data_IF_406997076728
#
_entry.id   IF_406997076728
#
_cell.length_a   1.000
_cell.length_b   1.000
_cell.length_c   1.000
_cell.angle_alpha   90.00
_cell.angle_beta   90.00
_cell.angle_gamma   90.00
#
_symmetry.space_group_name_H-M   'P 1'
#
loop_
_entity.id
_entity.type
_entity.pdbx_description
1 polymer ?
#
# COMPACT_ATOMS: atom_id res chain seq x y z
N UNK A 1 42.75 26.69 -44.70
CA UNK A 1 42.90 25.82 -43.23
C UNK A 1 41.50 25.72 -42.85
N UNK A 2 40.55 24.47 -42.12
CA UNK A 2 39.02 24.11 -42.24
C UNK A 2 38.96 24.53 -41.03
N UNK A 3 37.83 25.27 -40.57
CA UNK A 3 37.34 25.16 -39.04
C UNK A 3 36.09 24.05 -38.80
N UNK A 4 35.94 23.36 -37.82
CA UNK A 4 34.90 22.40 -37.09
C UNK A 4 34.34 22.99 -35.98
N UNK A 5 32.79 23.07 -35.75
CA UNK A 5 32.50 22.56 -34.50
C UNK A 5 32.01 21.26 -33.65
N UNK A 6 32.46 21.30 -32.89
CA UNK A 6 32.57 19.86 -32.38
C UNK A 6 31.66 20.39 -30.60
N UNK A 7 31.06 19.32 -30.44
CA UNK A 7 30.20 19.17 -28.89
C UNK A 7 31.05 18.82 -28.35
N UNK A 8 31.67 19.08 -27.12
CA UNK A 8 32.85 18.64 -26.24
C UNK A 8 32.33 17.06 -25.39
N UNK A 9 30.67 16.77 -25.18
CA UNK A 9 30.55 15.77 -24.51
C UNK A 9 29.40 14.84 -25.73
N UNK A 10 29.62 13.57 -25.05
CA UNK A 10 29.35 12.82 -26.21
C UNK A 10 27.81 12.13 -26.34
N UNK A 11 26.68 13.40 -25.11
CA UNK A 11 25.21 12.53 -25.35
C UNK A 11 24.71 13.79 -26.90
N UNK A 12 23.74 13.40 -27.25
CA UNK A 12 23.07 13.95 -28.73
C UNK A 12 21.99 14.52 -28.24
N UNK A 13 21.52 14.57 -27.11
CA UNK A 13 20.23 15.65 -26.82
C UNK A 13 20.47 16.56 -25.82
N UNK A 14 20.00 17.53 -26.01
CA UNK A 14 20.61 18.88 -24.73
C UNK A 14 19.37 19.40 -24.43
N UNK A 15 19.34 19.29 -23.19
CA UNK A 15 18.22 19.94 -22.12
C UNK A 15 18.44 21.24 -21.47
N UNK A 16 16.74 22.22 -21.18
CA UNK A 16 16.83 23.26 -20.81
C UNK A 16 17.54 23.32 -18.98
N UNK A 17 17.96 24.28 -18.84
CA UNK A 17 19.33 24.31 -17.53
C UNK A 17 20.85 23.70 -17.84
N UNK A 18 21.00 22.80 -18.73
CA UNK A 18 22.01 22.19 -19.04
C UNK A 18 23.75 22.47 -19.11
N UNK A 19 24.34 22.73 -19.41
CA UNK A 19 25.76 22.97 -19.73
C UNK A 19 26.28 22.38 -20.55
N UNK A 20 26.60 22.91 -21.91
CA UNK A 20 27.20 22.64 -22.97
C UNK A 20 28.81 23.44 -23.19
N UNK A 21 29.29 22.65 -23.70
CA UNK A 21 31.30 23.00 -24.41
C UNK A 21 30.72 22.48 -25.66
N UNK A 22 31.02 23.61 -26.58
CA UNK A 22 31.10 23.73 -28.07
C UNK A 22 33.03 24.01 -27.90
N UNK A 23 33.68 23.10 -28.89
CA UNK A 23 35.41 23.45 -28.90
C UNK A 23 34.91 23.62 -30.85
N UNK A 24 35.83 24.30 -30.95
CA UNK A 24 36.11 25.16 -32.70
C UNK A 24 37.66 24.19 -32.81
N UNK A 25 37.72 23.69 -33.74
CA UNK A 25 38.94 22.74 -34.15
C UNK A 25 39.44 23.25 -35.31
N UNK A 26 40.72 23.64 -35.38
CA UNK A 26 40.84 24.25 -36.79
C UNK A 26 42.32 23.29 -37.42
N UNK A 27 41.92 23.07 -38.77
CA UNK A 27 42.58 21.62 -39.09
C UNK A 27 43.98 22.50 -39.81
N UNK A 28 45.29 22.11 -39.18
CA UNK A 28 46.56 22.67 -39.57
C UNK A 28 47.32 23.58 -38.24
N UNK A 29 46.59 23.76 -37.31
CA UNK A 29 46.56 24.75 -36.37
C UNK A 29 47.82 24.23 -35.56
N UNK A 30 48.54 23.50 -35.42
CA UNK A 30 50.15 23.15 -35.20
C UNK A 30 50.83 24.31 -35.06
N UNK A 31 51.37 24.71 -33.78
CA UNK A 31 52.32 26.14 -33.80
C UNK A 31 51.91 27.80 -33.98
N UNK A 32 50.49 27.56 -34.05
CA UNK A 32 49.73 28.88 -34.61
C UNK A 32 48.68 29.55 -33.47
N UNK A 33 49.04 30.53 -32.73
CA UNK A 33 48.45 31.10 -32.07
C UNK A 33 47.31 31.66 -32.53
N UNK A 34 45.94 31.53 -32.32
CA UNK A 34 44.63 32.17 -32.73
C UNK A 34 43.72 32.77 -31.82
N UNK A 35 42.85 33.47 -32.42
CA UNK A 35 41.82 34.31 -31.83
C UNK A 35 40.42 33.31 -32.55
N UNK A 36 39.46 33.13 -31.21
CA UNK A 36 37.98 32.48 -31.73
C UNK A 36 37.44 33.33 -31.92
N UNK A 37 36.29 33.35 -33.00
CA UNK A 37 35.09 34.01 -33.11
C UNK A 37 34.13 33.03 -33.05
N UNK A 38 32.53 33.27 -32.75
CA UNK A 38 31.37 32.18 -31.91
C UNK A 38 30.62 33.11 -32.62
N UNK A 39 29.73 32.44 -34.16
CA UNK A 39 28.12 32.78 -33.91
C UNK A 39 27.08 31.83 -33.62
N UNK A 40 26.02 32.43 -33.41
CA UNK A 40 24.47 31.26 -33.27
C UNK A 40 23.76 32.36 -34.25
N UNK A 41 23.32 31.44 -35.05
CA UNK A 41 22.83 31.82 -36.43
C UNK A 41 23.05 33.29 -36.82
N UNK A 42 22.71 34.43 -36.92
CA UNK A 42 23.06 35.78 -37.26
C UNK A 42 23.84 36.65 -36.12
N UNK A 43 23.72 35.70 -34.93
CA UNK A 43 23.92 36.43 -33.20
C UNK A 43 25.57 35.91 -33.14
N UNK A 44 26.61 37.41 -33.19
CA UNK A 44 27.86 36.96 -32.68
C UNK A 44 27.85 36.95 -31.22
N UNK A 45 28.25 35.77 -31.00
CA UNK A 45 28.83 35.03 -29.81
C UNK A 45 29.82 35.41 -28.95
N UNK A 46 29.72 36.59 -27.78
CA UNK A 46 31.53 37.06 -27.34
C UNK A 46 32.16 36.36 -26.75
N UNK A 47 32.92 35.72 -27.57
CA UNK A 47 33.88 34.46 -26.87
C UNK A 47 35.09 34.40 -27.91
N UNK A 48 36.39 34.63 -27.03
CA UNK A 48 37.43 34.69 -28.07
C UNK A 48 38.68 33.68 -27.99
N UNK A 49 38.27 32.59 -27.36
CA UNK A 49 38.64 30.88 -26.91
C UNK A 49 38.48 30.41 -27.84
N UNK A 50 39.00 29.33 -27.74
CA UNK A 50 39.00 27.76 -28.63
C UNK A 50 37.34 27.41 -28.09
N UNK A 51 37.14 27.23 -27.01
CA UNK A 51 35.70 26.66 -26.33
C UNK A 51 35.22 27.56 -25.89
N UNK A 52 33.62 27.54 -26.44
CA UNK A 52 32.61 28.40 -25.88
C UNK A 52 31.60 27.59 -25.16
N UNK A 53 31.84 28.29 -23.68
CA UNK A 53 30.97 27.52 -22.84
C UNK A 53 29.73 28.13 -22.06
N UNK A 54 28.91 27.71 -22.18
CA UNK A 54 27.39 28.27 -21.38
C UNK A 54 27.54 28.18 -19.82
N UNK A 55 26.82 29.06 -19.32
CA UNK A 55 26.57 28.39 -17.96
C UNK A 55 24.92 27.79 -17.86
N UNK A 56 24.20 27.78 -18.49
CA UNK A 56 22.89 27.39 -18.78
C UNK A 56 22.41 27.26 -19.89
N UNK A 57 21.78 27.05 -20.89
CA UNK A 57 21.33 26.62 -21.92
C UNK A 57 19.32 26.62 -21.79
N UNK A 58 18.90 27.31 -22.87
CA UNK A 58 17.70 27.33 -22.71
C UNK A 58 16.97 27.24 -24.02
N UNK A 59 15.54 26.98 -23.99
CA UNK A 59 14.90 26.98 -25.82
C UNK A 59 15.53 28.08 -27.02
N UNK A 60 15.57 29.28 -26.64
CA UNK A 60 16.29 30.47 -27.14
C UNK A 60 17.39 30.18 -27.20
N UNK A 61 18.43 28.89 -26.87
CA UNK A 61 19.82 29.06 -27.08
C UNK A 61 19.97 28.08 -28.26
N UNK A 62 18.93 27.20 -29.14
CA UNK A 62 19.24 26.56 -29.91
C UNK A 62 19.11 27.12 -31.07
N UNK A 63 19.57 26.46 -32.09
CA UNK A 63 20.34 27.36 -33.33
C UNK A 63 21.53 26.77 -34.24
N UNK A 64 22.32 27.76 -35.10
CA UNK A 64 23.19 26.82 -35.98
C UNK A 64 24.75 27.79 -35.48
N UNK A 65 25.34 26.53 -35.07
CA UNK A 65 26.71 27.30 -34.21
C UNK A 65 27.49 27.25 -35.33
N UNK A 66 28.80 28.70 -35.60
CA UNK A 66 29.76 28.21 -36.67
C UNK A 66 30.64 29.04 -35.57
N UNK A 67 32.33 28.67 -35.79
CA UNK A 67 33.16 29.33 -35.46
C UNK A 67 34.43 29.72 -36.91
N UNK A 68 35.46 30.23 -36.49
CA UNK A 68 35.94 30.76 -37.35
C UNK A 68 37.23 31.23 -36.44
N UNK A 69 38.84 31.14 -36.84
CA UNK A 69 39.86 31.48 -36.40
C UNK A 69 40.36 32.80 -36.91
N UNK A 70 41.22 33.97 -36.10
CA UNK A 70 41.87 34.37 -36.48
C UNK A 70 42.86 34.76 -35.90
N UNK A 71 44.31 34.85 -36.89
CA UNK A 71 45.48 35.12 -36.20
C UNK A 71 45.84 36.01 -37.20
N UNK A 72 47.50 36.53 -36.81
CA UNK A 72 47.57 38.04 -37.06
C UNK A 72 48.08 38.03 -39.16
N UNK A 73 47.86 37.16 -39.53
CA UNK A 73 47.95 37.40 -41.51
C UNK A 73 47.17 35.93 -41.87
N UNK A 74 45.98 35.82 -41.05
CA UNK A 74 45.42 34.29 -41.81
C UNK A 74 43.85 34.36 -40.84
N UNK A 75 42.76 34.25 -41.83
CA UNK A 75 41.54 33.93 -40.88
C UNK A 75 41.15 33.31 -41.89
N UNK A 76 40.23 32.29 -41.13
CA UNK A 76 39.94 31.18 -41.61
C UNK A 76 38.74 31.50 -42.33
N UNK A 77 37.54 30.68 -43.04
CA UNK A 77 36.46 30.91 -43.37
C UNK A 77 35.55 30.36 -42.30
N UNK A 78 34.46 30.39 -42.07
CA UNK A 78 33.42 30.32 -40.96
C UNK A 78 33.22 28.62 -41.54
N UNK A 79 33.29 28.01 -40.02
CA UNK A 79 32.75 26.60 -40.03
C UNK A 79 31.51 26.22 -40.69
N UNK A 80 31.56 24.64 -41.46
CA UNK A 80 29.88 24.65 -41.07
C UNK A 80 29.39 24.55 -39.86
N UNK A 81 27.92 24.98 -39.80
CA UNK A 81 27.22 25.12 -38.64
C UNK A 81 26.88 23.77 -37.90
N UNK A 82 27.14 23.63 -37.00
CA UNK A 82 26.66 22.37 -35.93
C UNK A 82 25.06 23.07 -35.79
N UNK A 83 24.19 22.30 -35.92
CA UNK A 83 22.88 22.58 -35.63
C UNK A 83 22.58 21.85 -33.65
N UNK A 84 21.99 22.78 -33.14
CA UNK A 84 22.09 22.54 -31.34
C UNK A 84 21.02 22.74 -31.42
N UNK A 85 20.22 21.76 -30.61
CA UNK A 85 18.31 22.19 -30.39
C UNK A 85 18.29 21.78 -28.75
N UNK A 86 18.10 22.71 -28.17
CA UNK A 86 17.44 22.63 -26.55
C UNK A 86 16.10 22.12 -26.03
N UNK A 87 15.81 21.26 -25.84
CA UNK A 87 14.56 20.91 -25.37
C UNK A 87 14.26 20.93 -24.15
N UNK A 88 12.99 20.83 -23.63
CA UNK A 88 12.50 20.84 -22.08
C UNK A 88 13.42 19.65 -21.64
N UNK A 89 12.89 19.99 -19.69
CA UNK A 89 13.69 19.36 -19.04
C UNK A 89 13.06 17.97 -18.55
N UNK A 90 14.06 16.74 -19.22
CA UNK A 90 13.27 15.28 -19.22
C UNK A 90 13.14 15.10 -17.92
N UNK A 91 11.92 14.02 -17.49
CA UNK A 91 11.50 13.23 -16.47
C UNK A 91 11.90 11.77 -16.83
N UNK A 92 12.46 11.60 -15.06
CA UNK A 92 12.81 10.10 -14.80
C UNK A 92 11.47 9.36 -14.93
N UNK A 93 11.42 7.97 -15.11
CA UNK A 93 10.68 6.88 -14.65
C UNK A 93 11.24 6.06 -14.04
N UNK A 94 10.26 5.95 -13.04
CA UNK A 94 10.59 4.23 -12.21
C UNK A 94 9.48 3.67 -12.09
N UNK A 95 10.01 2.32 -11.71
CA UNK A 95 9.05 1.19 -12.22
C UNK A 95 9.36 -0.06 -10.63
N UNK A 96 8.77 -0.73 -10.49
CA UNK A 96 8.96 -1.42 -9.25
C UNK A 96 8.21 -2.90 -9.79
N UNK A 97 9.32 -4.30 -9.44
CA UNK A 97 9.11 -5.54 -10.22
C UNK A 97 7.69 -5.96 -9.46
N UNK A 98 7.82 -5.61 -8.07
CA UNK A 98 6.98 -5.71 -6.82
C UNK A 98 6.13 -4.71 -6.02
N UNK A 99 5.26 -4.30 -5.60
CA UNK A 99 4.61 -2.97 -4.67
C UNK A 99 4.73 -3.64 -3.12
N UNK A 100 4.65 -5.17 -3.05
CA UNK A 100 4.73 -5.45 -1.72
C UNK A 100 6.23 -6.64 -1.39
N UNK A 101 6.63 -5.69 -0.45
CA UNK A 101 7.88 -6.96 -0.35
C UNK A 101 7.47 -7.77 0.89
N UNK A 102 8.23 -9.78 0.54
CA UNK A 102 7.44 -10.18 1.06
C UNK A 102 8.33 -10.49 2.52
N UNK A 103 7.64 -11.15 3.76
CA UNK A 103 8.24 -11.02 5.37
C UNK A 103 10.10 -11.69 4.68
N UNK A 104 10.90 -10.45 4.83
CA UNK A 104 12.54 -11.10 5.26
C UNK A 104 12.80 -10.55 3.91
N UNK A 105 12.15 -10.28 2.71
CA UNK A 105 12.67 -10.31 1.31
C UNK A 105 12.68 -8.76 0.46
N UNK A 106 12.65 -8.44 -0.39
CA UNK A 106 13.19 -7.17 -0.95
C UNK A 106 12.39 -6.61 -1.90
N UNK A 107 12.30 -5.78 -3.23
CA UNK A 107 11.65 -5.56 -4.11
C UNK A 107 12.77 -4.99 -4.90
N UNK A 108 12.78 -4.91 -6.47
CA UNK A 108 13.75 -4.20 -7.07
C UNK A 108 12.63 -3.05 -8.16
N UNK A 109 13.38 -1.45 -7.53
CA UNK A 109 12.95 -0.63 -8.29
C UNK A 109 13.81 -0.20 -9.50
N UNK A 110 13.59 0.01 -10.70
CA UNK A 110 14.48 0.40 -11.85
C UNK A 110 14.02 1.66 -12.05
N UNK A 111 14.96 2.59 -12.27
CA UNK A 111 14.73 3.94 -12.41
C UNK A 111 15.48 3.96 -14.30
N UNK A 112 14.64 4.99 -14.69
CA UNK A 112 14.71 5.01 -16.72
C UNK A 112 14.86 6.31 -16.50
N UNK A 113 15.55 7.34 -18.05
CA UNK A 113 15.23 8.26 -18.39
C UNK A 113 15.31 7.37 -20.17
N UNK A 114 14.29 7.76 -20.41
CA UNK A 114 13.83 6.97 -22.07
C UNK A 114 14.52 7.83 -22.92
N UNK A 115 15.47 9.48 -22.93
CA UNK A 115 15.86 9.68 -23.80
C UNK A 115 17.50 10.01 -23.27
N UNK A 116 18.48 10.12 -24.63
CA UNK A 116 19.68 10.63 -24.37
C UNK A 116 20.70 9.35 -23.63
N UNK A 117 21.65 9.58 -23.17
CA UNK A 117 22.75 8.89 -22.52
C UNK A 117 23.37 9.60 -21.22
N UNK A 118 24.59 9.00 -20.64
CA UNK A 118 25.12 9.38 -19.54
C UNK A 118 24.60 9.24 -18.17
N UNK A 119 22.81 9.02 -17.98
CA UNK A 119 22.44 9.06 -16.92
C UNK A 119 22.97 8.36 -15.79
N UNK A 120 23.13 8.66 -14.11
CA UNK A 120 23.52 8.12 -13.16
C UNK A 120 21.83 8.45 -12.66
N UNK A 121 21.57 7.39 -11.30
CA UNK A 121 20.46 7.74 -11.12
C UNK A 121 20.46 7.83 -9.78
N UNK A 122 19.76 8.78 -8.97
CA UNK A 122 19.90 8.84 -7.57
C UNK A 122 18.01 8.66 -6.92
N UNK A 123 18.45 7.80 -6.10
CA UNK A 123 17.09 7.13 -5.25
C UNK A 123 16.84 7.92 -4.02
N UNK A 124 15.26 8.20 -3.84
CA UNK A 124 15.15 8.80 -2.53
C UNK A 124 13.99 8.11 -2.09
N UNK A 125 14.11 8.09 -0.53
CA UNK A 125 12.61 7.54 -0.01
C UNK A 125 11.84 8.59 1.38
N UNK A 126 10.36 8.86 1.13
CA UNK A 126 9.86 9.85 1.68
C UNK A 126 9.17 9.88 2.92
N UNK A 127 9.61 8.16 3.76
CA UNK A 127 9.14 8.04 4.62
C UNK A 127 9.05 8.51 6.32
N UNK A 128 10.06 9.39 6.30
CA UNK A 128 10.45 10.37 7.12
C UNK A 128 10.39 11.86 6.73
N UNK A 129 9.99 12.67 7.55
CA UNK A 129 10.16 14.24 7.46
C UNK A 129 11.12 14.59 6.69
N UNK A 130 12.14 13.92 6.21
CA UNK A 130 13.60 14.50 5.78
C UNK A 130 13.24 12.95 4.27
N UNK A 131 13.78 13.53 3.67
CA UNK A 131 14.12 12.37 2.02
C UNK A 131 15.47 11.76 1.98
N UNK A 132 15.85 10.75 2.82
CA UNK A 132 16.67 9.66 2.10
C UNK A 132 17.58 9.46 1.23
N UNK A 133 18.03 9.89 0.94
CA UNK A 133 19.36 9.14 -0.32
C UNK A 133 19.96 8.11 0.06
N UNK A 134 19.22 7.04 -1.16
CA UNK A 134 19.73 5.74 -1.22
C UNK A 134 20.93 6.14 -2.60
N UNK A 135 22.16 6.39 -1.82
CA UNK A 135 23.10 6.89 -2.99
C UNK A 135 23.46 5.57 -3.67
N UNK A 136 22.73 5.24 -4.74
CA UNK A 136 23.43 3.90 -5.05
C UNK A 136 23.13 4.61 -7.26
N UNK A 137 23.76 4.41 -7.69
CA UNK A 137 24.41 5.24 -8.61
C UNK A 137 23.83 4.11 -10.15
N UNK A 138 23.22 3.17 -9.63
CA UNK A 138 22.82 2.44 -10.70
C UNK A 138 21.10 2.33 -10.97
N UNK A 139 21.10 2.37 -12.13
CA UNK A 139 19.62 2.33 -12.93
C UNK A 139 18.44 1.55 -11.80
N UNK A 140 18.79 0.30 -11.42
CA UNK A 140 18.40 -0.40 -10.25
C UNK A 140 18.46 -0.19 -8.69
N UNK A 141 17.26 -0.99 -8.16
CA UNK A 141 18.14 -0.73 -6.07
C UNK A 141 17.35 -1.97 -5.86
N UNK A 142 17.76 -2.61 -5.07
CA UNK A 142 16.76 -3.42 -4.34
C UNK A 142 16.46 -3.08 -2.81
N UNK A 143 15.56 -3.07 -2.53
CA UNK A 143 15.29 -2.56 -1.10
C UNK A 143 14.03 -3.33 -0.65
N UNK A 144 14.12 -3.00 0.56
CA UNK A 144 13.39 -3.93 1.81
C UNK A 144 12.82 -3.61 2.96
N UNK A 145 12.50 -1.85 3.19
CA UNK A 145 11.45 -1.37 3.85
C UNK A 145 10.11 -0.65 2.79
N UNK A 146 9.44 -0.43 3.31
CA UNK A 146 8.20 -0.05 2.90
C UNK A 146 7.76 1.33 2.85
N UNK A 147 6.98 2.35 2.07
CA UNK A 147 7.27 3.95 1.56
C UNK A 147 7.10 3.84 0.01
N UNK A 148 7.07 5.14 0.24
CA UNK A 148 7.08 6.21 -0.82
C UNK A 148 8.46 6.60 -1.72
N UNK A 149 8.87 6.01 -2.67
CA UNK A 149 10.23 5.96 -3.99
C UNK A 149 10.15 6.93 -4.87
N UNK A 150 11.07 7.67 -5.05
CA UNK A 150 11.26 8.37 -6.47
C UNK A 150 12.49 8.44 -6.55
N UNK A 151 12.54 8.42 -7.81
CA UNK A 151 14.52 8.94 -8.56
C UNK A 151 13.99 9.86 -9.02
N UNK A 152 15.86 10.17 -9.87
CA UNK A 152 16.14 11.66 -10.52
C UNK A 152 17.37 10.98 -11.51
N UNK A 153 17.48 11.17 -12.61
CA UNK A 153 18.79 11.22 -13.22
C UNK A 153 19.16 12.23 -13.56
N UNK A 154 21.16 12.14 -13.27
CA UNK A 154 22.16 13.30 -13.33
C UNK A 154 22.76 13.26 -14.49
N UNK A 155 23.47 14.06 -14.71
CA UNK A 155 24.87 13.84 -15.78
C UNK A 155 25.54 15.38 -16.21
N UNK A 156 26.72 15.07 -16.81
CA UNK A 156 27.30 16.17 -16.73
C UNK A 156 28.21 16.96 -15.81
N UNK A 157 28.89 17.77 -16.05
CA UNK A 157 29.70 18.90 -14.63
C UNK A 157 29.84 20.20 -15.20
N UNK A 158 28.51 21.15 -14.39
CA UNK A 158 28.02 20.70 -13.02
C UNK A 158 26.66 19.66 -13.27
N UNK A 159 26.59 18.69 -12.49
CA UNK A 159 25.79 18.02 -13.08
C UNK A 159 24.09 18.43 -12.63
N UNK A 160 23.65 17.92 -14.46
CA UNK A 160 22.45 18.45 -14.84
C UNK A 160 21.47 17.21 -14.19
N UNK A 161 20.41 17.72 -13.05
CA UNK A 161 18.89 16.55 -13.08
C UNK A 161 17.70 16.91 -13.58
N UNK A 162 17.34 15.52 -14.27
CA UNK A 162 16.13 15.73 -14.83
C UNK A 162 14.95 15.99 -13.65
N UNK A 163 13.50 16.30 -14.08
CA UNK A 163 12.60 16.52 -13.26
C UNK A 163 11.93 15.03 -12.14
N UNK A 164 11.79 15.18 -11.01
CA UNK A 164 11.67 13.95 -10.81
C UNK A 164 10.45 12.63 -10.87
N UNK A 165 10.59 11.62 -11.05
CA UNK A 165 9.64 10.70 -11.09
C UNK A 165 8.80 10.84 -10.98
N UNK A 166 7.58 10.11 -11.42
CA UNK A 166 6.11 9.10 -10.51
C UNK A 166 6.86 8.58 -9.16
N UNK A 167 6.00 8.84 -8.04
CA UNK A 167 6.01 8.19 -6.77
C UNK A 167 5.38 6.60 -6.96
N UNK A 168 6.15 5.80 -6.28
CA UNK A 168 5.77 4.52 -6.30
C UNK A 168 5.54 4.18 -4.75
N UNK A 169 4.08 3.77 -4.22
CA UNK A 169 4.19 2.90 -3.00
C UNK A 169 4.61 1.75 -2.41
N UNK A 170 5.86 1.43 -1.74
CA UNK A 170 6.30 0.10 -1.33
C UNK A 170 5.56 -0.16 -0.04
N UNK A 171 4.70 -1.17 -0.28
CA UNK A 171 3.94 -2.07 1.29
C UNK A 171 5.39 -2.94 1.56
N UNK A 172 5.17 -3.67 2.99
CA UNK A 172 5.84 -4.60 3.82
C UNK A 172 5.33 -5.39 4.23
N UNK A 173 5.47 -6.95 3.92
CA UNK A 173 4.83 -7.79 5.24
C UNK A 173 5.98 -7.87 6.15
N UNK A 174 5.66 -7.21 7.13
CA UNK A 174 6.09 -8.60 8.66
C UNK A 174 6.17 -9.94 8.52
N UNK A 175 7.26 -10.06 9.66
CA UNK A 175 6.72 -11.79 9.98
C UNK A 175 5.90 -12.25 11.03
N UNK A 176 5.46 -11.26 11.39
CA UNK A 176 4.32 -11.65 12.63
C UNK A 176 2.92 -12.56 12.03
N UNK A 177 2.74 -13.47 12.65
CA UNK A 177 1.57 -14.05 12.30
C UNK A 177 0.41 -13.65 13.14
N UNK A 178 -0.65 -13.50 12.16
CA UNK A 178 -2.09 -12.51 12.69
C UNK A 178 -2.82 -14.01 13.03
N UNK A 179 -4.21 -14.63 13.71
CA UNK A 179 -4.64 -15.59 14.20
C UNK A 179 -5.64 -14.85 14.58
N UNK A 180 -7.20 -15.38 14.19
CA UNK A 180 -8.17 -15.10 14.73
C UNK A 180 -8.69 -16.55 15.67
N UNK A 181 -9.10 -15.79 16.94
CA UNK A 181 -9.19 -16.86 17.98
C UNK A 181 -10.65 -15.98 19.03
N UNK A 182 -11.46 -17.09 19.08
CA UNK A 182 -12.89 -16.94 19.36
C UNK A 182 -12.48 -16.98 21.54
N UNK A 183 -12.98 -15.78 21.55
CA UNK A 183 -12.75 -15.89 22.85
C UNK A 183 -14.04 -16.23 23.86
N UNK A 184 -14.21 -17.38 24.10
CA UNK A 184 -15.45 -18.24 24.79
C UNK A 184 -15.15 -19.69 24.43
N UNK A 185 -15.09 -20.83 25.34
CA UNK A 185 -14.99 -21.93 25.44
C UNK A 185 -16.35 -22.78 24.77
N UNK A 186 -17.43 -22.18 24.50
CA UNK A 186 -18.54 -22.82 24.38
C UNK A 186 -18.59 -23.32 22.83
N UNK A 187 -19.01 -24.96 23.01
CA UNK A 187 -19.17 -26.02 21.66
C UNK A 187 -19.77 -25.19 20.31
N UNK A 188 -21.20 -24.57 20.83
CA UNK A 188 -21.82 -24.28 19.23
C UNK A 188 -22.43 -22.51 19.66
N UNK A 189 -22.78 -22.13 18.86
CA UNK A 189 -23.33 -20.70 18.80
C UNK A 189 -24.99 -20.67 18.34
N UNK A 190 -25.61 -19.67 19.01
CA UNK A 190 -26.86 -19.83 18.47
C UNK A 190 -27.49 -18.17 18.61
N UNK A 191 -27.94 -17.87 17.51
CA UNK A 191 -28.65 -16.85 17.08
C UNK A 191 -28.86 -15.74 18.68
N UNK A 192 -28.55 -14.69 18.29
CA UNK A 192 -28.93 -13.77 19.73
C UNK A 192 -27.83 -14.02 20.81
N UNK A 193 -26.77 -15.01 20.47
CA UNK A 193 -25.26 -14.35 22.07
C UNK A 193 -24.81 -13.44 21.78
N UNK A 194 -24.21 -13.21 22.30
CA UNK A 194 -23.14 -12.19 22.85
C UNK A 194 -21.63 -12.80 22.31
N UNK A 195 -21.08 -12.97 21.11
CA UNK A 195 -19.89 -13.28 21.10
C UNK A 195 -18.23 -12.36 21.17
N UNK A 196 -17.21 -12.73 21.35
CA UNK A 196 -16.07 -11.99 21.15
C UNK A 196 -15.57 -12.90 20.28
N UNK A 197 -14.69 -12.00 19.28
CA UNK A 197 -13.38 -12.58 18.32
C UNK A 197 -12.08 -11.63 18.16
N UNK A 198 -11.35 -12.06 18.82
CA UNK A 198 -10.22 -11.71 18.83
C UNK A 198 -8.75 -11.96 17.39
N UNK A 199 -8.48 -10.95 17.63
CA UNK A 199 -7.23 -11.15 16.55
C UNK A 199 -5.93 -10.86 17.41
N UNK A 200 -4.99 -12.10 17.38
CA UNK A 200 -3.85 -12.67 18.19
C UNK A 200 -2.65 -12.87 17.12
N UNK A 201 -1.66 -11.71 17.17
CA UNK A 201 -0.89 -11.43 16.54
C UNK A 201 0.68 -12.14 17.36
N UNK A 202 1.34 -13.06 17.04
CA UNK A 202 2.22 -13.59 17.49
C UNK A 202 4.03 -12.33 17.87
N UNK A 203 4.38 -12.53 18.77
CA UNK A 203 4.98 -11.02 19.42
C UNK A 203 4.96 -9.80 19.15
N UNK A 204 3.38 -9.47 19.33
CA UNK A 204 2.78 -8.29 19.49
C UNK A 204 3.29 -7.61 20.55
N UNK A 205 3.87 -8.02 21.79
CA UNK A 205 3.90 -7.68 22.95
C UNK A 205 4.59 -6.05 22.65
N UNK A 206 4.14 -5.20 23.42
CA UNK A 206 4.95 -4.12 23.29
C UNK A 206 4.68 -3.41 21.97
N UNK A 207 4.35 -3.84 20.50
CA UNK A 207 4.13 -2.73 19.79
C UNK A 207 2.68 -2.59 19.42
N UNK A 208 2.68 -1.05 19.03
CA UNK A 208 1.16 -0.84 19.18
C UNK A 208 0.89 -0.74 17.47
N UNK A 209 -0.07 -1.92 17.79
CA UNK A 209 -0.98 -2.69 16.02
C UNK A 209 -2.33 -1.41 15.69
N UNK A 210 -3.03 -1.54 14.77
CA UNK A 210 -4.03 -1.13 14.35
C UNK A 210 -4.53 -2.66 13.90
N UNK A 211 -5.98 -3.21 13.91
CA UNK A 211 -5.76 -4.02 13.39
C UNK A 211 -7.45 -4.42 11.95
N UNK A 212 -7.07 -4.55 11.19
CA UNK A 212 -8.64 -4.97 9.75
C UNK A 212 -8.75 -6.42 9.99
N UNK A 213 -9.87 -6.64 9.46
CA UNK A 213 -10.72 -7.30 9.74
C UNK A 213 -11.95 -7.80 7.98
N UNK A 214 -11.91 -9.12 7.84
CA UNK A 214 -12.83 -9.60 7.12
C UNK A 214 -13.79 -10.19 7.94
N UNK A 215 -15.31 -10.09 7.45
CA UNK A 215 -15.85 -9.28 7.03
C UNK A 215 -15.46 -7.88 7.58
N UNK A 216 -15.80 -6.81 6.02
CA UNK A 216 -15.30 -5.64 6.55
C UNK A 216 -15.93 -4.38 7.63
N UNK A 217 -17.38 -5.40 7.12
CA UNK A 217 -18.41 -4.72 8.03
C UNK A 217 -17.93 -4.37 9.95
N UNK A 218 -17.17 -5.11 10.38
CA UNK A 218 -16.32 -5.22 11.41
C UNK A 218 -15.02 -3.89 11.66
N UNK A 219 -14.92 -3.44 10.37
CA UNK A 219 -13.70 -2.22 10.55
C UNK A 219 -14.42 -0.66 10.60
N UNK A 220 -15.20 -0.53 11.34
CA UNK A 220 -16.06 0.44 12.43
C UNK A 220 -15.01 1.01 13.05
N UNK A 221 -14.38 0.39 13.89
CA UNK A 221 -13.06 1.29 14.83
C UNK A 221 -11.92 0.29 14.49
N UNK A 222 -10.80 0.95 14.14
CA UNK A 222 -10.05 0.08 13.80
C UNK A 222 -8.54 -0.47 14.55
N UNK A 223 -9.25 0.23 15.96
CA UNK A 223 -7.84 0.39 16.79
C UNK A 223 -8.21 -1.24 17.89
N UNK A 224 -9.13 -1.74 17.71
CA UNK A 224 -9.44 -2.56 18.72
C UNK A 224 -9.12 -4.13 18.10
N UNK A 225 -7.75 -4.83 18.98
CA UNK A 225 -8.09 -6.52 18.73
C UNK A 225 -9.28 -7.26 18.92
N UNK A 226 -10.27 -6.33 19.52
CA UNK A 226 -11.26 -7.27 19.69
C UNK A 226 -12.87 -6.81 19.16
N UNK A 227 -13.62 -7.23 18.47
CA UNK A 227 -14.88 -7.82 17.82
C UNK A 227 -15.97 -8.42 19.37
N UNK A 228 -16.98 -7.29 19.77
CA UNK A 228 -17.99 -8.10 20.49
C UNK A 228 -19.28 -7.58 19.89
N UNK A 229 -19.66 -8.81 19.64
CA UNK A 229 -21.19 -8.81 18.92
C UNK A 229 -22.23 -9.51 18.93
N UNK A 230 -23.41 -9.15 19.28
CA UNK A 230 -24.61 -10.04 19.03
C UNK A 230 -24.80 -10.85 17.67
N UNK A 231 -24.77 -11.93 17.72
CA UNK A 231 -24.58 -12.92 16.40
C UNK A 231 -26.10 -13.18 15.74
N UNK A 232 -26.24 -13.44 14.48
CA UNK A 232 -27.71 -14.10 13.82
C UNK A 232 -26.95 -15.13 13.52
N UNK A 233 -27.63 -15.87 12.52
CA UNK A 233 -27.38 -17.23 11.42
C UNK A 233 -26.42 -16.78 10.20
N UNK A 234 -26.94 -15.05 9.67
CA UNK A 234 -26.53 -14.14 8.96
C UNK A 234 -25.00 -14.09 9.08
N UNK A 235 -24.44 -14.16 10.17
CA UNK A 235 -22.82 -13.75 10.68
C UNK A 235 -22.20 -14.90 10.50
N UNK A 236 -22.70 -16.24 10.40
CA UNK A 236 -21.49 -17.26 9.69
C UNK A 236 -21.05 -16.95 8.33
N UNK A 237 -19.92 -17.56 8.41
CA UNK A 237 -18.96 -17.41 7.24
C UNK A 237 -17.42 -17.11 7.63
N UNK A 238 -16.63 -16.50 6.97
CA UNK A 238 -15.03 -16.70 6.97
C UNK A 238 -14.65 -15.61 7.96
N UNK A 239 -13.99 -15.64 8.62
CA UNK A 239 -13.06 -14.73 9.68
C UNK A 239 -11.68 -14.60 9.22
N UNK A 240 -11.25 -13.23 8.69
CA UNK A 240 -9.66 -13.02 8.74
C UNK A 240 -9.48 -11.79 9.58
N UNK A 241 -8.03 -11.76 9.89
CA UNK A 241 -7.54 -10.44 10.64
C UNK A 241 -6.25 -10.35 10.31
N UNK A 242 -5.71 -8.95 9.77
CA UNK A 242 -4.64 -8.44 9.54
C UNK A 242 -4.42 -7.28 10.33
N UNK A 243 -2.87 -7.12 10.89
CA UNK A 243 -2.46 -6.38 11.65
C UNK A 243 -1.78 -5.24 10.98
N UNK A 244 -1.66 -4.05 11.20
CA UNK A 244 -0.94 -3.15 10.43
C UNK A 244 -0.01 -2.48 11.70
N UNK A 245 1.23 -2.53 11.68
CA UNK A 245 2.18 -1.61 12.22
C UNK A 245 2.07 0.04 12.07
N UNK A 246 2.55 -0.01 10.73
CA UNK A 246 2.24 2.03 10.36
C UNK A 246 1.31 1.61 8.93
N UNK A 247 1.61 2.90 8.14
CA UNK A 247 1.47 3.39 6.67
C UNK A 247 1.55 2.15 5.76
N UNK A 248 2.82 1.56 6.10
CA UNK A 248 3.24 0.75 5.00
C UNK A 248 3.24 -0.75 5.43
N UNK A 249 3.29 -1.08 6.68
CA UNK A 249 4.54 -2.26 7.58
C UNK A 249 2.72 -2.84 7.52
N UNK A 250 2.55 -4.33 7.24
CA UNK A 250 1.53 -5.11 8.16
C UNK A 250 2.04 -6.46 8.05
N UNK A 251 1.49 -7.55 8.30
CA UNK A 251 1.43 -9.30 8.58
C UNK A 251 0.56 -9.37 7.33
N UNK A 252 0.72 -10.67 7.22
CA UNK A 252 -0.12 -11.28 6.17
C UNK A 252 -1.54 -11.66 7.02
N UNK A 253 -1.99 -11.67 6.12
CA UNK A 253 -3.39 -12.17 6.66
C UNK A 253 -3.70 -13.04 7.36
N UNK A 254 -4.42 -13.50 8.43
CA UNK A 254 -4.56 -14.71 8.98
C UNK A 254 -5.83 -16.09 8.40
N UNK A 255 -4.77 -17.18 8.54
CA UNK A 255 -5.83 -17.87 8.26
C UNK A 255 -7.22 -17.73 8.51
N UNK A 256 -8.60 -18.38 7.85
CA UNK A 256 -9.98 -18.40 7.81
C UNK A 256 -10.19 -18.97 9.04
N UNK A 257 -10.72 -18.00 10.03
CA UNK A 257 -12.02 -18.93 11.18
C UNK A 257 -13.32 -19.29 10.32
N UNK A 258 -13.77 -20.20 10.39
CA UNK A 258 -15.13 -20.52 10.33
C UNK A 258 -15.94 -20.33 11.51
N UNK A 259 -17.17 -19.13 11.39
CA UNK A 259 -17.95 -19.43 12.31
C UNK A 259 -19.10 -19.76 11.88
N UNK A 260 -19.73 -20.33 12.47
CA UNK A 260 -21.16 -21.04 12.45
C UNK A 260 -22.26 -20.58 13.81
N UNK A 261 -23.42 -20.13 13.35
CA UNK A 261 -24.30 -19.65 14.19
C UNK A 261 -25.55 -20.21 13.50
N UNK A 262 -25.70 -20.94 14.33
CA UNK A 262 -27.09 -22.02 13.88
C UNK A 262 -28.90 -21.24 15.23
N UNK A 263 -29.69 -21.40 14.48
CA UNK A 263 -31.36 -20.76 15.26
C UNK A 263 -31.35 -20.97 16.70
N UNK A 264 -32.18 -20.22 16.97
CA UNK A 264 -32.11 -20.43 18.42
C UNK A 264 -32.88 -21.59 18.47
N UNK A 265 -32.38 -22.12 19.61
CA UNK A 265 -32.69 -23.71 19.48
C UNK A 265 -34.95 -23.45 20.34
N UNK A 266 -35.05 -24.51 20.18
CA UNK A 266 -36.90 -24.61 20.12
C UNK A 266 -36.81 -25.47 21.62
N UNK A 267 -37.55 -24.95 22.65
CA UNK A 267 -37.55 -26.29 23.45
C UNK A 267 -39.30 -27.27 23.18
N UNK A 268 -39.01 -28.24 23.58
CA UNK A 268 -39.81 -29.39 22.90
C UNK A 268 -40.80 -29.90 24.24
N UNK A 269 -41.58 -29.79 24.80
CA UNK A 269 -42.44 -30.21 25.65
C UNK A 269 -43.42 -31.59 25.14
N UNK A 270 -43.05 -32.51 26.37
CA UNK A 270 -43.78 -33.87 26.53
C UNK A 270 -44.08 -34.11 27.46
N UNK A 271 -45.50 -34.86 27.29
CA UNK A 271 -46.44 -34.99 28.97
C UNK A 271 -46.29 -36.77 28.36
N UNK A 272 -45.91 -37.07 29.58
CA UNK A 272 -46.03 -38.60 29.99
C UNK A 272 -47.70 -39.22 29.78
N UNK A 273 -48.48 -38.59 30.39
CA UNK A 273 -49.96 -38.10 29.87
C UNK A 273 -50.98 -36.94 29.83
N UNK A 274 -52.04 -37.72 28.94
CA UNK A 274 -52.75 -36.13 28.72
C UNK A 274 -53.85 -35.60 29.21
N UNK A 275 -54.21 -36.61 29.98
CA UNK A 275 -55.82 -36.86 30.86
C UNK A 275 -54.99 -36.89 32.37
N UNK A 276 -55.75 -36.02 33.17
CA UNK A 276 -55.06 -35.88 34.85
C UNK A 276 -56.24 -37.02 35.24
N UNK A 277 -55.79 -37.86 35.99
CA UNK A 277 -56.39 -38.34 36.46
C UNK A 277 -57.13 -37.87 37.58
N UNK A 278 -58.33 -38.05 38.24
CA UNK A 278 -59.06 -37.62 39.41
C UNK A 278 -58.47 -38.02 40.84
N UNK A 279 -57.78 -36.87 41.28
CA UNK A 279 -57.00 -36.83 42.58
C UNK A 279 -55.52 -37.32 42.07
N UNK A 280 -55.19 -37.51 40.84
CA UNK A 280 -53.71 -37.32 40.71
C UNK A 280 -53.09 -36.16 39.74
N UNK A 281 -51.69 -36.17 39.23
CA UNK A 281 -51.20 -35.36 38.39
C UNK A 281 -50.51 -36.12 37.33
N UNK A 282 -50.19 -35.03 36.39
CA UNK A 282 -49.46 -35.42 34.84
C UNK A 282 -48.02 -35.08 35.22
N UNK A 283 -46.83 -35.51 34.71
CA UNK A 283 -45.76 -34.95 34.64
C UNK A 283 -45.20 -34.37 33.14
N UNK A 284 -45.01 -33.41 33.31
CA UNK A 284 -44.53 -32.74 32.18
C UNK A 284 -42.97 -32.64 31.83
N UNK A 285 -42.15 -32.44 30.87
CA UNK A 285 -40.84 -32.52 30.69
C UNK A 285 -40.65 -31.67 29.36
N UNK A 286 -39.96 -30.61 29.78
CA UNK A 286 -39.39 -29.82 28.57
C UNK A 286 -37.67 -30.38 28.14
N UNK A 287 -37.50 -30.12 27.16
CA UNK A 287 -36.25 -30.70 26.35
C UNK A 287 -35.82 -29.81 25.30
N UNK A 288 -34.06 -29.33 25.28
CA UNK A 288 -33.33 -28.73 24.04
C UNK A 288 -32.70 -29.71 23.69
N UNK A 289 -33.10 -30.27 22.60
CA UNK A 289 -32.31 -31.19 21.62
C UNK A 289 -30.56 -31.10 21.47
N UNK A 290 -29.94 -29.86 21.81
CA UNK A 290 -28.87 -29.31 21.11
C UNK A 290 -27.92 -29.51 21.86
N UNK A 291 -28.08 -29.08 23.21
CA UNK A 291 -26.83 -28.65 24.14
C UNK A 291 -27.39 -29.00 25.41
N UNK A 292 -26.16 -28.95 26.34
CA UNK A 292 -26.64 -29.13 28.27
C UNK A 292 -26.64 -27.74 28.98
N UNK A 293 -27.03 -27.89 29.77
CA UNK A 293 -27.19 -26.23 31.08
C UNK A 293 -27.88 -25.52 30.47
N UNK A 294 -29.00 -26.08 29.81
CA UNK A 294 -30.51 -24.78 29.65
C UNK A 294 -31.24 -24.50 31.28
N UNK A 295 -31.72 -23.36 31.81
CA UNK A 295 -32.81 -23.04 32.73
C UNK A 295 -34.01 -22.97 32.05
N UNK A 296 -34.87 -24.29 32.73
CA UNK A 296 -36.51 -24.46 32.01
C UNK A 296 -37.04 -23.50 32.74
N UNK A 297 -37.98 -22.89 31.68
CA UNK A 297 -39.04 -21.94 32.68
C UNK A 297 -40.77 -21.94 31.96
N UNK A 298 -41.45 -22.56 33.08
CA UNK A 298 -42.85 -22.86 33.00
C UNK A 298 -43.74 -22.09 32.98
N UNK A 299 -44.92 -22.00 31.87
CA UNK A 299 -46.10 -21.05 31.74
C UNK A 299 -47.19 -22.02 31.98
N UNK A 300 -48.23 -21.36 32.32
CA UNK A 300 -49.97 -22.16 32.57
C UNK A 300 -50.62 -21.27 32.05
N UNK A 301 -51.65 -21.49 31.16
CA UNK A 301 -53.02 -20.31 30.98
C UNK A 301 -54.10 -21.56 31.13
N UNK A 302 -54.85 -20.79 31.75
CA UNK A 302 -56.72 -21.02 32.12
C UNK A 302 -57.43 -20.53 31.76
N UNK A 303 -58.74 -20.81 31.34
CA UNK A 303 -59.84 -20.42 31.04
C UNK A 303 -60.10 -18.96 31.47
N UNK A 304 -59.40 -18.79 32.43
CA UNK A 304 -60.26 -17.80 33.48
C UNK A 304 -59.26 -16.75 33.36
N UNK A 305 -58.19 -17.08 32.72
CA UNK A 305 -57.18 -15.71 32.80
C UNK A 305 -56.96 -15.28 31.37
N UNK A 306 -56.76 -14.28 31.09
CA UNK A 306 -56.33 -13.54 29.73
C UNK A 306 -54.47 -13.66 29.56
N UNK A 307 -54.09 -14.21 30.38
CA UNK A 307 -52.37 -14.02 30.17
C UNK A 307 -51.92 -15.40 30.67
N UNK A 308 -50.40 -15.72 30.19
CA UNK A 308 -49.93 -17.09 30.78
C UNK A 308 -49.33 -16.61 32.14
N UNK A 309 -49.70 -17.41 32.97
CA UNK A 309 -48.81 -17.13 34.07
C UNK A 309 -47.60 -18.17 34.47
N UNK A 310 -46.63 -17.76 35.33
CA UNK A 310 -45.27 -18.09 35.25
C UNK A 310 -45.46 -19.43 36.57
N UNK A 311 -44.85 -20.82 36.76
CA UNK A 311 -44.74 -21.72 37.63
C UNK A 311 -43.33 -21.63 37.64
N UNK A 312 -43.61 -21.44 39.65
CA UNK A 312 -42.14 -21.25 39.85
C UNK A 312 -41.19 -22.49 40.25
N UNK A 313 -40.79 -23.00 38.92
CA UNK A 313 -39.86 -24.26 38.84
C UNK A 313 -39.02 -23.76 37.57
N UNK A 314 -37.98 -24.71 37.96
CA UNK A 314 -36.54 -24.79 37.11
C UNK A 314 -35.65 -25.91 36.61
N UNK A 315 -36.67 -27.00 37.12
CA UNK A 315 -36.45 -28.56 36.80
C UNK A 315 -37.07 -28.25 35.37
N UNK A 316 -36.48 -29.28 34.64
CA UNK A 316 -36.67 -29.63 33.34
C UNK A 316 -38.01 -30.83 33.61
N UNK A 317 -38.45 -31.04 34.68
CA UNK A 317 -40.01 -31.39 34.94
C UNK A 317 -40.64 -31.14 36.10
N UNK A 318 -42.46 -30.79 35.74
CA UNK A 318 -43.04 -30.33 36.14
C UNK A 318 -44.38 -31.21 36.46
N UNK A 319 -44.56 -31.19 37.81
CA UNK A 319 -46.13 -32.13 37.97
C UNK A 319 -47.39 -31.25 37.95
N UNK A 320 -48.35 -31.41 37.62
CA UNK A 320 -49.43 -30.54 37.12
C UNK A 320 -51.09 -31.43 37.36
N UNK A 321 -51.36 -31.20 38.34
CA UNK A 321 -52.86 -32.10 38.98
C UNK A 321 -54.08 -30.64 38.22
N UNK A 322 -53.90 -29.37 37.62
CA UNK A 322 -55.23 -28.61 37.34
C UNK A 322 -54.58 -28.49 35.62
N UNK A 323 -55.61 -28.82 34.64
CA UNK A 323 -56.14 -28.48 33.37
C UNK A 323 -56.00 -27.04 32.93
N UNK A 324 -55.52 -27.14 31.48
CA UNK A 324 -55.38 -25.83 30.90
C UNK A 324 -54.03 -26.03 29.95
N UNK A 325 -54.00 -24.99 29.10
CA UNK A 325 -52.96 -25.22 28.89
C UNK A 325 -51.40 -24.67 28.99
N UNK A 326 -50.44 -25.71 28.97
CA UNK A 326 -49.06 -25.59 29.27
C UNK A 326 -47.84 -25.25 28.39
N UNK A 327 -47.01 -24.07 28.47
CA UNK A 327 -45.93 -24.25 27.93
C UNK A 327 -44.70 -24.12 28.31
N UNK A 328 -43.37 -24.21 28.18
CA UNK A 328 -42.38 -24.20 28.44
C UNK A 328 -41.27 -23.31 27.31
N UNK A 329 -40.43 -22.86 28.07
CA UNK A 329 -38.71 -22.10 27.47
C UNK A 329 -38.17 -22.43 27.87
N UNK A 330 -36.32 -22.51 27.46
CA UNK A 330 -35.49 -22.45 27.77
C UNK A 330 -34.02 -21.60 27.52
#
# INVERSE_FOLDING_TARGET
>A
MKASVILEHSWTEIFSDEKITLRCAIQGAEGTQWTYEWRRDELDLHSTHSKYRSTKVYGSDSGKYSCRGRSYKLTTEWSEALRLTVSDKPRASLRADKTVIPAGGSVTLTCSVDVSSGWKYYWYRHNSSEAQSINDQSDTVSVSEGGIYHCRGGRGDPEFMTAVSSEVTIKETVPNKASVILDHSWPQIFSGEMITLRCDIQGAEGTQWTYEWKPDKFNIYPTSNKIRTKVTESDSGEYRCLGRRDTFSSTEWSEALRLTVSDKPRASLRADKTVIPAGGSVTLTCSVDVSSGWKYYWYRRTSESSGAQPINDQSDTVSVSEGGIKACTA
#
